data_IF_342154703776
#
_entry.id   IF_342154703776
#
_cell.length_a   1.000
_cell.length_b   1.000
_cell.length_c   1.000
_cell.angle_alpha   90.00
_cell.angle_beta   90.00
_cell.angle_gamma   90.00
#
_symmetry.space_group_name_H-M   'P 1'
#
loop_
_entity.id
_entity.type
_entity.pdbx_description
1 polymer ?
#
# COMPACT_ATOMS: atom_id res chain seq x y z
N UNK A 1 -4.23 -16.75 16.54
CA UNK A 1 -4.91 -16.16 15.80
C UNK A 1 -4.94 -16.55 13.88
N UNK A 2 -5.63 -16.58 13.14
CA UNK A 2 -5.75 -17.30 12.04
C UNK A 2 -5.64 -16.24 11.28
N UNK A 3 -4.32 -15.86 10.88
CA UNK A 3 -3.96 -14.69 10.05
C UNK A 3 -4.67 -14.91 8.46
N UNK A 4 -4.52 -16.12 8.19
CA UNK A 4 -5.37 -16.75 6.70
C UNK A 4 -6.98 -15.95 6.45
N UNK A 5 -7.60 -16.88 7.84
CA UNK A 5 -8.84 -16.30 8.07
C UNK A 5 -9.18 -14.92 8.45
N UNK A 6 -8.36 -14.05 8.66
CA UNK A 6 -8.75 -12.31 9.13
C UNK A 6 -8.22 -12.20 7.73
N UNK A 7 -7.48 -12.43 6.85
CA UNK A 7 -6.57 -12.22 5.40
C UNK A 7 -8.06 -12.16 4.58
N UNK A 8 -8.82 -13.33 4.81
CA UNK A 8 -9.97 -13.60 3.92
C UNK A 8 -11.12 -12.62 3.66
N UNK A 9 -11.18 -12.04 5.52
CA UNK A 9 -12.40 -11.12 5.83
C UNK A 9 -11.78 -9.86 4.74
N UNK A 10 -10.27 -9.30 5.07
CA UNK A 10 -10.19 -8.36 4.45
C UNK A 10 -10.41 -8.03 2.86
N UNK A 11 -9.97 -9.31 1.98
CA UNK A 11 -10.15 -8.99 0.93
C UNK A 11 -11.50 -8.93 0.53
N UNK A 12 -12.73 -9.72 1.39
CA UNK A 12 -14.78 -9.58 1.36
C UNK A 12 -14.24 -8.13 1.63
N UNK A 13 -14.38 -7.81 2.39
CA UNK A 13 -14.37 -6.26 2.36
C UNK A 13 -14.05 -5.16 1.75
N UNK A 14 -12.79 -5.28 1.14
CA UNK A 14 -12.39 -4.56 -0.40
C UNK A 14 -12.97 -4.77 -1.35
N UNK A 15 -13.88 -5.95 -1.22
CA UNK A 15 -14.55 -6.29 -3.22
C UNK A 15 -16.40 -5.83 -2.17
N UNK A 16 -16.61 -5.09 -1.09
CA UNK A 16 -17.77 -4.94 -0.68
C UNK A 16 -17.45 -3.05 -0.62
N UNK A 17 -16.13 -2.52 -0.39
CA UNK A 17 -15.81 -1.30 0.11
C UNK A 17 -15.93 -0.60 -1.51
N UNK A 18 -16.89 0.43 -2.04
CA UNK A 18 -17.09 1.57 -2.94
C UNK A 18 -17.43 3.47 -2.67
N UNK A 19 -16.31 4.01 -2.87
CA UNK A 19 -17.22 5.59 -3.02
C UNK A 19 -17.23 5.88 -4.32
N UNK A 20 -18.28 6.93 -4.41
CA UNK A 20 -18.34 7.79 -5.63
C UNK A 20 -17.10 8.36 -6.05
N UNK A 21 -16.98 8.35 -7.31
CA UNK A 21 -15.86 9.10 -8.08
C UNK A 21 -14.41 8.34 -8.42
N UNK A 22 -14.79 6.56 -7.51
CA UNK A 22 -13.76 6.49 -7.94
C UNK A 22 -13.57 4.79 -8.32
N UNK A 23 -12.79 3.75 -9.00
CA UNK A 23 -13.21 2.75 -9.30
C UNK A 23 -12.72 1.60 -8.57
N UNK A 24 -13.45 0.49 -8.49
CA UNK A 24 -12.67 -0.51 -7.41
C UNK A 24 -12.08 -1.22 -8.61
N UNK A 25 -11.05 -2.12 -8.02
CA UNK A 25 -10.53 -2.73 -8.62
C UNK A 25 -10.88 -4.11 -9.41
N UNK A 26 -12.40 -4.20 -8.74
CA UNK A 26 -13.22 -5.42 -9.58
C UNK A 26 -13.60 -4.89 -10.81
N UNK A 27 -14.19 -3.79 -10.89
CA UNK A 27 -15.08 -3.11 -12.61
C UNK A 27 -13.21 -2.66 -13.08
N UNK A 28 -11.95 -2.44 -13.33
CA UNK A 28 -11.07 -2.59 -13.78
C UNK A 28 -10.32 -3.83 -13.43
N UNK A 29 -10.84 -4.85 -13.47
CA UNK A 29 -10.40 -6.28 -13.94
C UNK A 29 -9.43 -6.99 -13.10
N UNK A 30 -8.90 -6.53 -11.66
CA UNK A 30 -8.10 -6.81 -10.32
C UNK A 30 -8.68 -7.60 -9.34
N UNK A 31 -9.79 -8.41 -9.52
CA UNK A 31 -10.66 -9.05 -8.78
C UNK A 31 -9.89 -10.20 -8.17
N UNK A 32 -8.48 -10.24 -7.73
CA UNK A 32 -7.69 -11.60 -6.87
C UNK A 32 -7.91 -11.70 -5.52
N UNK A 33 -7.52 -12.79 -5.33
CA UNK A 33 -7.11 -13.28 -3.56
C UNK A 33 -6.22 -12.46 -3.10
N UNK A 34 -6.31 -10.99 -3.25
CA UNK A 34 -5.91 -9.91 -2.15
C UNK A 34 -6.38 -8.72 -1.81
N UNK A 35 -5.86 -7.90 -1.32
CA UNK A 35 -6.44 -6.90 -1.20
C UNK A 35 -5.60 -5.33 -2.01
N UNK A 36 -4.75 -5.68 -2.07
CA UNK A 36 -4.09 -4.47 -3.48
C UNK A 36 -3.18 -5.79 -4.52
N UNK A 37 -2.77 -5.89 -5.91
CA UNK A 37 -2.20 -6.39 -6.33
C UNK A 37 -0.93 -6.55 -6.47
N UNK A 38 -0.40 -5.46 -5.39
CA UNK A 38 1.07 -5.22 -5.01
C UNK A 38 1.37 -6.44 -3.97
N UNK A 39 0.37 -6.99 -3.40
CA UNK A 39 0.42 -8.37 -2.34
C UNK A 39 0.65 -9.46 -3.37
N UNK A 40 1.03 -9.39 -4.47
CA UNK A 40 0.93 -10.57 -5.31
C UNK A 40 2.39 -10.83 -5.07
N UNK A 41 3.45 -9.90 -4.81
CA UNK A 41 5.18 -10.21 -4.70
C UNK A 41 5.01 -9.60 -2.81
N UNK A 42 4.56 -8.69 -2.61
CA UNK A 42 4.52 -8.23 -1.40
C UNK A 42 3.49 -8.76 -0.19
N UNK A 43 3.19 -9.36 -0.04
CA UNK A 43 2.19 -10.41 0.49
C UNK A 43 2.04 -10.85 2.01
N UNK A 44 3.40 -10.80 2.81
CA UNK A 44 3.79 -11.82 3.46
C UNK A 44 2.96 -11.02 5.11
N UNK A 45 2.23 -11.94 4.88
CA UNK A 45 1.04 -11.77 6.55
C UNK A 45 1.97 -11.44 7.88
N UNK A 46 3.11 -12.11 8.13
CA UNK A 46 3.79 -11.97 9.07
C UNK A 46 5.10 -10.83 8.84
N UNK A 47 5.51 -10.57 8.04
CA UNK A 47 6.59 -9.57 7.38
C UNK A 47 6.34 -8.34 8.16
N UNK A 48 7.43 -7.68 8.07
CA UNK A 48 6.96 -6.06 8.16
C UNK A 48 5.95 -5.25 7.39
N UNK A 49 4.77 -4.16 8.21
CA UNK A 49 4.28 -3.91 6.89
C UNK A 49 4.29 -2.56 6.70
N UNK A 50 4.20 -2.36 5.31
CA UNK A 50 4.57 -0.79 4.85
C UNK A 50 2.70 -0.28 4.33
N UNK A 51 2.23 0.69 4.68
CA UNK A 51 1.11 1.18 4.81
C UNK A 51 1.81 2.35 3.94
N UNK A 52 1.01 2.92 2.75
CA UNK A 52 1.76 4.17 1.48
C UNK A 52 -0.06 4.90 0.74
N UNK A 53 0.46 5.82 0.18
CA UNK A 53 -0.58 5.87 -0.38
C UNK A 53 -0.51 5.45 -1.91
N UNK A 54 -1.48 5.17 -3.01
CA UNK A 54 -1.89 4.34 -3.86
C UNK A 54 -0.78 4.76 -4.73
N UNK A 55 -0.43 3.90 -5.61
CA UNK A 55 0.72 4.13 -6.57
C UNK A 55 0.22 4.23 -8.12
N UNK A 56 -1.36 3.91 -8.09
CA UNK A 56 -1.98 3.87 -9.38
C UNK A 56 -2.99 4.82 -9.56
N UNK A 57 -3.65 5.07 -10.63
CA UNK A 57 -4.98 5.55 -11.27
C UNK A 57 -5.45 4.41 -12.00
N UNK A 58 -6.53 4.85 -12.15
CA UNK A 58 -7.40 3.87 -12.98
C UNK A 58 -6.96 3.53 -14.49
N UNK A 59 -6.80 5.01 -15.05
CA UNK A 59 -6.49 4.76 -16.49
C UNK A 59 -5.25 3.86 -16.39
N UNK A 60 -3.98 4.38 -15.61
CA UNK A 60 -2.44 3.43 -15.62
C UNK A 60 -2.93 2.32 -15.64
N UNK A 61 -3.55 1.65 -14.07
CA UNK A 61 -3.78 0.60 -14.16
C UNK A 61 -4.30 -0.76 -15.08
N UNK A 62 -5.49 0.01 -16.05
CA UNK A 62 -6.14 -1.04 -17.23
C UNK A 62 -4.66 -0.95 -18.15
N UNK A 63 -3.98 0.40 -18.52
CA UNK A 63 -2.91 0.36 -19.59
C UNK A 63 -2.16 -1.04 -19.44
N UNK A 64 -1.56 -1.37 -18.17
CA UNK A 64 -0.70 -1.66 -17.81
C UNK A 64 -0.79 -3.23 -17.06
N UNK A 65 -2.42 -3.60 -17.24
CA UNK A 65 -3.01 -4.79 -16.39
C UNK A 65 -2.19 -5.74 -16.39
N UNK A 66 -1.66 -6.10 -17.48
CA UNK A 66 -1.06 -7.31 -18.25
C UNK A 66 -0.02 -7.44 -16.80
N UNK A 67 1.11 -6.56 -17.21
CA UNK A 67 2.49 -6.41 -16.14
C UNK A 67 1.74 -6.20 -14.65
N UNK A 68 0.85 -5.93 -14.38
CA UNK A 68 0.59 -5.64 -13.09
C UNK A 68 -0.30 -6.98 -12.26
N UNK A 69 -0.92 -7.51 -13.25
CA UNK A 69 -1.28 -9.05 -12.77
C UNK A 69 -0.38 -9.77 -12.87
N UNK A 70 1.06 -9.70 -13.53
CA UNK A 70 2.13 -10.75 -13.70
C UNK A 70 3.13 -9.87 -11.98
N UNK A 71 3.24 -9.18 -11.78
CA UNK A 71 4.20 -8.78 -10.70
C UNK A 71 3.47 -8.14 -9.51
N UNK A 72 2.37 -7.71 -10.20
CA UNK A 72 1.76 -6.61 -8.59
C UNK A 72 2.63 -5.37 -8.42
N UNK A 73 3.78 -4.91 -9.75
CA UNK A 73 3.73 -3.43 -9.52
C UNK A 73 4.21 -3.21 -10.71
N UNK A 74 4.73 -1.85 -11.12
CA UNK A 74 5.25 -1.33 -12.12
C UNK A 74 6.62 -1.26 -11.94
N UNK A 75 7.63 -1.92 -12.79
CA UNK A 75 9.13 -1.76 -12.34
C UNK A 75 9.65 -0.57 -12.81
N UNK A 76 10.64 0.08 -11.85
CA UNK A 76 11.66 1.25 -13.18
C UNK A 76 11.07 2.89 -12.72
N UNK A 77 9.45 2.73 -12.30
CA UNK A 77 9.00 3.79 -11.56
C UNK A 77 9.46 4.73 -10.17
N UNK A 78 9.90 5.46 -10.04
CA UNK A 78 10.52 5.75 -8.77
C UNK A 78 10.29 5.05 -7.58
N UNK A 79 8.95 5.15 -7.04
CA UNK A 79 8.24 4.67 -5.91
C UNK A 79 8.79 3.00 -5.82
N UNK A 80 9.24 2.71 -6.67
CA UNK A 80 9.56 0.93 -7.00
C UNK A 80 10.95 0.94 -6.84
N UNK A 81 11.95 1.39 -7.70
CA UNK A 81 12.90 1.66 -7.25
C UNK A 81 13.71 2.37 -6.03
N UNK A 82 12.99 3.15 -5.45
CA UNK A 82 13.36 3.63 -3.72
C UNK A 82 12.85 2.65 -2.78
N UNK A 83 11.85 1.78 -3.03
CA UNK A 83 11.52 0.77 -2.37
C UNK A 83 12.38 -0.46 -2.35
N UNK A 84 12.66 -0.87 -3.39
CA UNK A 84 13.65 -2.13 -3.91
C UNK A 84 15.26 -1.39 -3.40
N UNK A 85 15.62 -0.55 -3.32
CA UNK A 85 16.64 0.09 -2.71
C UNK A 85 16.47 -0.02 -1.16
N UNK A 86 15.38 0.40 -0.60
CA UNK A 86 15.22 0.56 1.05
C UNK A 86 15.92 -1.24 1.38
N UNK A 87 14.67 -1.83 0.64
CA UNK A 87 15.06 -3.53 0.96
C UNK A 87 16.34 -3.79 1.23
N UNK A 88 17.18 -3.70 -0.13
CA UNK A 88 18.20 -4.18 -0.33
C UNK A 88 19.01 -3.55 0.81
N UNK A 89 19.44 -2.10 1.74
CA UNK A 89 19.98 -1.94 2.34
C UNK A 89 19.84 -2.16 3.70
N UNK A 90 19.00 -3.19 3.97
CA UNK A 90 18.15 -4.23 5.11
C UNK A 90 18.31 -5.19 4.93
N UNK A 91 18.98 -5.96 3.91
CA UNK A 91 19.07 -7.54 3.32
C UNK A 91 17.75 -8.35 3.38
N UNK A 92 16.96 -7.36 2.91
CA UNK A 92 15.18 -8.05 2.23
C UNK A 92 14.84 -7.80 0.63
N UNK A 93 14.04 -8.39 0.93
CA UNK A 93 13.23 -8.27 -0.56
C UNK A 93 11.71 -8.26 -0.18
N UNK A 94 10.97 -7.60 -1.76
CA UNK A 94 9.54 -7.44 -1.28
C UNK A 94 9.02 -9.00 -1.13
N UNK A 95 9.31 -9.95 -0.91
CA UNK A 95 8.70 -11.50 -0.58
C UNK A 95 9.27 -11.24 1.55
N UNK A 96 9.71 -10.49 1.43
CA UNK A 96 10.00 -10.55 3.17
C UNK A 96 9.01 -9.76 4.11
N UNK A 97 8.34 -8.74 3.02
CA UNK A 97 7.15 -7.49 3.95
C UNK A 97 6.20 -7.73 3.28
N UNK A 98 5.42 -6.86 3.70
CA UNK A 98 3.60 -6.95 2.91
C UNK A 98 3.37 -5.41 2.73
N UNK A 99 2.66 -5.17 1.81
CA UNK A 99 2.61 -3.81 1.29
C UNK A 99 0.90 -3.76 1.05
N UNK A 100 0.69 -2.12 1.92
CA UNK A 100 -0.74 -2.11 1.52
C UNK A 100 -1.06 -0.63 1.21
N UNK A 101 -2.30 -0.09 0.44
CA UNK A 101 -2.15 1.29 0.01
C UNK A 101 -3.46 1.21 1.19
N UNK A 102 -3.21 3.09 1.57
CA UNK A 102 -4.42 3.56 2.78
C UNK A 102 -5.03 3.68 2.35
N UNK A 103 -5.72 4.22 0.87
CA UNK A 103 -6.97 3.74 0.25
C UNK A 103 -7.24 2.90 -0.62
N UNK A 104 -8.42 1.84 -0.84
CA UNK A 104 -8.22 0.81 -1.75
C UNK A 104 -8.93 0.91 -3.08
N UNK A 105 -9.56 1.86 -3.65
CA UNK A 105 -10.17 2.23 -5.11
C UNK A 105 -9.08 3.05 -5.78
N UNK A 106 -9.41 2.87 -6.90
CA UNK A 106 -8.34 3.69 -7.79
C UNK A 106 -9.17 5.09 -8.58
N UNK A 107 -8.55 5.89 -8.02
CA UNK A 107 -8.56 7.25 -8.73
C UNK A 107 -8.47 7.53 -9.71
N UNK A 108 -9.66 8.44 -10.82
CA UNK A 108 -9.82 8.48 -12.11
C UNK A 108 -8.85 9.12 -12.91
N UNK A 109 -7.72 9.43 -12.20
CA UNK A 109 -6.35 10.25 -12.88
C UNK A 109 -4.70 10.47 -12.10
N UNK A 110 -3.90 10.49 -12.86
CA UNK A 110 -2.77 10.65 -12.20
C UNK A 110 -2.80 11.51 -10.95
N UNK A 111 -2.01 11.83 -9.47
CA UNK A 111 -2.18 12.40 -8.99
C UNK A 111 -3.51 13.21 -8.20
N UNK A 112 -4.56 12.40 -8.52
CA UNK A 112 -5.62 12.89 -8.04
C UNK A 112 -5.51 13.00 -6.24
N UNK A 113 -5.96 14.17 -5.82
CA UNK A 113 -6.09 14.54 -4.53
C UNK A 113 -7.31 13.64 -3.66
N UNK A 114 -6.73 12.89 -2.85
CA UNK A 114 -8.21 12.01 -2.26
C UNK A 114 -7.88 12.61 -1.08
N UNK A 115 -9.92 12.73 -0.91
CA UNK A 115 -10.03 13.65 0.38
C UNK A 115 -9.50 12.35 2.00
N UNK A 116 -9.05 13.28 3.16
CA UNK A 116 -8.87 12.81 4.23
C UNK A 116 -10.07 12.16 4.60
N UNK A 117 -11.03 12.74 4.46
CA UNK A 117 -12.13 11.69 4.86
C UNK A 117 -12.75 10.09 4.12
N UNK A 118 -12.17 10.19 2.69
CA UNK A 118 -12.24 8.66 1.87
C UNK A 118 -10.89 7.99 2.13
N UNK A 119 -10.17 8.70 2.30
CA UNK A 119 -8.97 7.64 3.14
C UNK A 119 -9.50 7.41 4.39
N UNK A 120 -9.80 7.67 5.20
CA UNK A 120 -10.67 6.93 6.46
C UNK A 120 -11.48 6.39 6.32
N UNK A 121 -12.38 6.45 5.02
CA UNK A 121 -13.58 5.87 5.01
C UNK A 121 -12.84 4.26 4.61
N UNK A 122 -12.08 4.34 3.49
CA UNK A 122 -11.40 3.13 2.86
C UNK A 122 -10.13 2.72 4.34
N UNK A 123 -9.72 2.61 4.92
CA UNK A 123 -9.11 2.39 6.15
C UNK A 123 -10.29 1.84 7.21
N UNK A 124 -11.01 2.33 7.63
CA UNK A 124 -11.91 2.11 8.54
C UNK A 124 -12.72 0.29 8.16
N UNK A 125 -12.90 0.29 6.34
CA UNK A 125 -13.45 -0.50 6.14
C UNK A 125 -12.76 -1.76 6.12
N UNK A 126 -11.64 -1.44 5.49
CA UNK A 126 -10.71 -2.75 4.68
C UNK A 126 -9.33 -2.32 6.28
N UNK A 127 -8.97 -1.46 5.90
CA UNK A 127 -7.06 -1.41 6.20
C UNK A 127 -6.98 -1.71 7.72
N UNK A 128 -7.87 -1.36 8.29
CA UNK A 128 -7.48 -2.06 10.31
C UNK A 128 -8.03 -3.76 10.29
N UNK A 129 -8.45 -3.66 9.17
CA UNK A 129 -8.67 -5.28 9.36
C UNK A 129 -7.51 -6.07 8.69
N UNK A 130 -6.58 -5.98 8.21
CA UNK A 130 -5.17 -6.45 7.62
C UNK A 130 -4.15 -6.22 8.07
N UNK A 131 -4.36 -4.92 9.16
CA UNK A 131 -3.13 -4.82 10.56
C UNK A 131 -2.39 -6.19 10.98
N UNK A 132 -3.62 -6.96 11.03
CA UNK A 132 -3.24 -8.05 11.51
C UNK A 132 -1.99 -8.19 12.89
N UNK A 133 -2.56 -7.13 13.65
CA UNK A 133 -2.17 -7.03 15.21
C UNK A 133 -0.10 -6.32 14.59
N UNK A 134 0.39 -5.87 13.87
CA UNK A 134 1.44 -5.77 13.17
C UNK A 134 1.37 -3.89 13.79
N UNK A 135 2.65 -3.38 14.16
CA UNK A 135 2.87 -2.19 14.15
C UNK A 135 3.29 -1.16 12.74
N UNK A 136 2.78 -0.69 11.79
CA UNK A 136 2.95 -0.36 10.52
C UNK A 136 3.98 0.30 10.08
N UNK A 137 4.68 0.46 9.38
CA UNK A 137 5.28 1.80 8.51
C UNK A 137 4.64 2.55 7.90
N UNK A 138 4.12 3.97 8.43
CA UNK A 138 3.74 4.72 7.54
C UNK A 138 4.28 5.53 6.48
N UNK A 139 4.13 5.25 5.06
CA UNK A 139 4.77 6.01 4.49
C UNK A 139 3.92 7.28 3.44
N UNK A 140 4.62 8.32 4.06
CA UNK A 140 3.64 9.89 3.53
C UNK A 140 2.96 10.21 4.48
N UNK A 141 2.03 11.21 4.13
CA UNK A 141 1.63 11.96 5.22
C UNK A 141 -0.04 11.60 4.83
N UNK A 142 -0.77 11.24 3.76
CA UNK A 142 -1.70 9.92 3.69
C UNK A 142 -2.11 8.68 4.49
N UNK A 143 -1.00 7.89 4.80
CA UNK A 143 -0.81 6.96 5.50
C UNK A 143 -0.34 7.35 6.95
N UNK A 144 -0.15 8.28 7.28
CA UNK A 144 0.54 9.20 8.95
C UNK A 144 -0.95 9.83 9.15
N UNK A 145 -1.53 10.56 8.91
CA UNK A 145 -2.67 10.86 9.25
C UNK A 145 -3.75 10.28 9.19
N UNK A 146 -4.06 9.11 8.39
CA UNK A 146 -4.76 7.97 8.57
C UNK A 146 -4.70 6.90 9.70
N UNK A 147 -3.58 6.70 10.23
CA UNK A 147 -3.46 5.89 11.19
C UNK A 147 -3.08 7.05 12.43
N UNK A 148 -2.76 8.10 12.55
CA UNK A 148 -3.21 9.48 13.81
C UNK A 148 -4.20 9.32 13.98
N UNK A 149 -5.16 9.46 13.11
CA UNK A 149 -6.92 9.44 13.15
C UNK A 149 -7.29 8.43 14.16
N UNK A 150 -6.73 7.50 14.22
CA UNK A 150 -7.68 6.18 14.13
C UNK A 150 -6.60 5.31 15.95
N UNK A 151 -5.42 6.58 16.13
CA UNK A 151 -5.08 5.60 17.52
C UNK A 151 -3.80 4.94 17.40
N UNK A 152 -3.59 4.75 15.99
CA UNK A 152 -2.71 3.22 15.36
C UNK A 152 -1.59 3.60 15.81
N UNK A 153 -0.50 2.79 16.59
CA UNK A 153 1.02 2.97 16.92
C UNK A 153 1.38 2.55 15.53
N UNK A 154 2.21 3.92 15.26
CA UNK A 154 3.42 3.07 13.84
C UNK A 154 4.39 3.53 13.49
N UNK A 155 5.39 3.74 12.41
CA UNK A 155 6.52 3.98 12.40
C UNK A 155 6.77 5.16 10.93
N UNK A 156 6.65 7.09 11.22
CA UNK A 156 6.49 7.04 10.44
C UNK A 156 7.56 7.45 9.57
N UNK A 157 7.51 7.31 7.99
CA UNK A 157 8.54 7.57 6.94
C UNK A 157 8.06 8.36 6.02
N UNK A 158 8.98 8.80 5.14
CA UNK A 158 8.84 9.95 3.86
C UNK A 158 8.29 8.45 2.83
N UNK A 159 6.93 9.19 1.92
CA UNK A 159 6.56 8.19 0.64
C UNK A 159 7.89 7.64 -0.17
N UNK A 160 7.84 6.69 -0.81
CA UNK A 160 8.94 6.45 -1.96
C UNK A 160 8.99 7.12 -2.99
N UNK A 161 8.46 7.60 -3.30
CA UNK A 161 7.86 8.84 -4.59
C UNK A 161 7.88 10.59 -3.95
N UNK A 162 8.68 10.45 -2.31
CA UNK A 162 8.65 12.31 -2.26
C UNK A 162 9.48 12.93 -3.07
N UNK A 163 9.02 14.60 -3.38
CA UNK A 163 9.70 15.42 -4.31
C UNK A 163 10.70 16.17 -3.57
N UNK A 164 11.94 16.36 -3.72
CA UNK A 164 12.87 17.21 -2.88
C UNK A 164 13.71 16.47 -2.34
N UNK A 165 13.89 15.13 -2.58
CA UNK A 165 14.85 14.17 -2.17
C UNK A 165 15.00 13.03 -3.17
N UNK A 166 16.68 13.10 -3.11
CA UNK A 166 17.46 11.93 -4.21
C UNK A 166 16.63 10.22 -3.36
N UNK A 167 16.57 9.98 -4.73
CA UNK A 167 16.66 7.93 -3.75
C UNK A 167 17.25 7.48 -3.05
N UNK A 168 18.51 7.87 -2.85
CA UNK A 168 19.57 7.19 -1.50
C UNK A 168 18.90 7.71 -1.14
N UNK A 169 18.75 9.06 -0.13
CA UNK A 169 18.07 9.74 0.78
C UNK A 169 16.51 9.13 1.01
N UNK A 170 15.96 8.95 0.32
CA UNK A 170 14.99 8.42 0.61
C UNK A 170 14.88 6.75 0.79
N UNK A 171 15.71 6.01 0.21
CA UNK A 171 15.75 4.78 0.53
C UNK A 171 16.37 4.47 2.44
N UNK A 172 17.22 4.97 2.09
CA UNK A 172 18.27 5.11 3.61
C UNK A 172 16.67 5.32 4.79
N UNK A 173 16.04 6.19 4.79
CA UNK A 173 14.97 6.96 5.59
C UNK A 173 13.67 6.11 5.75
N UNK A 174 13.60 5.18 4.52
CA UNK A 174 12.84 4.12 4.48
C UNK A 174 12.81 2.61 5.44
N UNK A 175 14.56 2.33 5.05
CA UNK A 175 15.65 1.49 5.57
C UNK A 175 14.93 1.35 6.95
N UNK A 176 15.71 2.94 7.33
CA UNK A 176 15.37 2.78 9.47
C UNK A 176 14.18 2.69 9.82
N UNK A 177 13.07 3.00 8.99
CA UNK A 177 11.82 2.56 9.51
C UNK A 177 11.38 1.13 9.50
N UNK A 178 11.90 0.50 8.69
CA UNK A 178 11.86 -1.33 8.74
C UNK A 178 12.71 -1.70 9.88
N UNK A 179 14.01 -1.18 10.37
CA UNK A 179 14.81 -1.81 11.17
C UNK A 179 14.06 -1.69 12.53
N UNK A 180 13.02 -0.61 12.43
CA UNK A 180 12.39 -0.39 13.92
C UNK A 180 11.20 -1.38 13.93
N UNK A 181 10.33 -1.87 12.97
CA UNK A 181 9.33 -2.57 12.74
C UNK A 181 8.88 -3.80 13.43
#
# INVERSE_FOLDING_TARGET
>A
MDHAALFGQAIHRRRCFQLPGYMTLAEIGFDGPWVSPIQIISGNLTGPMLITKDWFDAPSAVKNRKVLLEQGYLPGIPFNAVLDKALSLIGLTRRDIYITPVFKLLPPKRSHSIRNADTRASFQAVTQHELLGRKPIAAGQDAIRALEHFGIPHIPTVHPSARGLDYETRATLIAKAFEKS
#
